data_IF_839425415253
#
_entry.id   IF_839425415253
#
_cell.length_a   1.000
_cell.length_b   1.000
_cell.length_c   1.000
_cell.angle_alpha   90.00
_cell.angle_beta   90.00
_cell.angle_gamma   90.00
#
_symmetry.space_group_name_H-M   'P 1'
#
loop_
_entity.id
_entity.type
_entity.pdbx_description
1 polymer ?
#
# COMPACT_ATOMS: atom_id res chain seq x y z
N UNK A 1 40.75 -79.83 -16.93
CA UNK A 1 39.26 -79.43 -17.60
C UNK A 1 38.79 -78.76 -16.41
N UNK A 2 39.02 -76.82 -16.40
CA UNK A 2 38.50 -76.00 -16.46
C UNK A 2 37.85 -75.40 -15.07
N UNK A 3 38.71 -74.68 -14.24
CA UNK A 3 38.46 -73.86 -13.08
C UNK A 3 37.31 -72.85 -13.54
N UNK A 4 35.79 -73.15 -12.93
CA UNK A 4 35.22 -71.56 -13.12
C UNK A 4 34.75 -70.61 -11.66
N UNK A 5 35.33 -69.84 -12.37
CA UNK A 5 35.62 -68.28 -11.96
C UNK A 5 34.19 -68.16 -10.30
N UNK A 6 34.62 -67.44 -9.52
CA UNK A 6 33.87 -67.06 -8.58
C UNK A 6 33.45 -65.72 -8.48
N UNK A 7 32.01 -65.45 -9.47
CA UNK A 7 31.46 -63.90 -9.84
C UNK A 7 31.03 -63.57 -8.02
N UNK A 8 31.76 -62.38 -7.15
CA UNK A 8 31.99 -61.72 -6.67
C UNK A 8 30.89 -60.62 -6.94
N UNK A 9 29.45 -60.62 -6.32
CA UNK A 9 28.26 -59.42 -6.53
C UNK A 9 28.74 -57.75 -5.92
N UNK A 10 29.69 -57.43 -6.34
CA UNK A 10 29.72 -56.16 -5.83
C UNK A 10 28.53 -55.36 -5.33
N UNK A 11 28.20 -55.09 -4.50
CA UNK A 11 27.14 -54.71 -3.77
C UNK A 11 27.35 -52.81 -3.71
N UNK A 12 26.48 -52.55 -4.83
CA UNK A 12 26.71 -50.63 -5.39
C UNK A 12 25.90 -50.13 -3.89
N UNK A 13 26.38 -49.51 -3.24
CA UNK A 13 26.00 -48.87 -2.17
C UNK A 13 24.51 -47.83 -2.76
N UNK A 14 23.39 -48.15 -1.70
CA UNK A 14 22.49 -47.77 -2.30
C UNK A 14 22.71 -45.98 -2.11
N UNK A 15 22.33 -45.22 -3.68
CA UNK A 15 22.48 -43.80 -3.15
C UNK A 15 21.56 -42.77 -2.29
N UNK A 16 20.49 -43.96 -1.85
CA UNK A 16 19.04 -43.17 -1.60
C UNK A 16 18.84 -43.65 -0.10
N UNK A 17 20.40 -43.93 0.88
CA UNK A 17 20.51 -43.56 2.23
C UNK A 17 20.57 -42.14 2.76
N UNK A 18 19.94 -40.88 2.25
CA UNK A 18 20.23 -39.87 2.87
C UNK A 18 19.18 -38.86 3.03
N UNK A 19 18.11 -39.23 3.50
CA UNK A 19 16.96 -38.69 3.92
C UNK A 19 16.99 -37.47 4.92
N UNK A 20 17.71 -37.57 5.49
CA UNK A 20 17.82 -36.28 6.71
C UNK A 20 18.55 -35.00 6.30
N UNK A 21 18.67 -34.93 5.13
CA UNK A 21 19.34 -33.47 4.66
C UNK A 21 17.98 -32.52 3.83
N UNK A 22 17.13 -33.54 3.24
CA UNK A 22 15.91 -33.01 2.74
C UNK A 22 15.18 -32.33 3.44
N UNK A 23 14.93 -33.07 4.61
CA UNK A 23 13.62 -32.01 5.89
C UNK A 23 13.57 -30.72 5.80
N UNK A 24 14.79 -30.69 6.41
CA UNK A 24 15.39 -28.89 6.94
C UNK A 24 15.26 -27.83 5.66
N UNK A 25 15.48 -28.39 4.62
CA UNK A 25 15.51 -27.22 3.20
C UNK A 25 13.73 -26.98 3.01
N UNK A 26 12.93 -28.09 3.01
CA UNK A 26 11.37 -27.57 2.64
C UNK A 26 11.01 -26.86 3.71
N UNK A 27 11.62 -27.11 5.08
CA UNK A 27 10.96 -25.93 6.11
C UNK A 27 11.31 -23.98 5.89
N UNK A 28 12.48 -24.63 5.74
CA UNK A 28 13.09 -22.44 5.28
C UNK A 28 12.15 -22.00 4.01
N UNK A 29 12.31 -22.87 2.96
CA UNK A 29 11.86 -22.52 2.08
C UNK A 29 10.21 -22.70 2.50
N UNK A 30 9.05 -22.89 2.34
CA UNK A 30 7.81 -23.04 3.07
C UNK A 30 7.63 -21.92 3.86
N UNK A 31 8.78 -21.68 4.73
CA UNK A 31 8.57 -20.43 5.80
C UNK A 31 8.87 -18.96 5.06
N UNK A 32 9.91 -19.43 4.05
CA UNK A 32 10.19 -18.46 3.47
C UNK A 32 9.05 -17.59 2.65
N UNK A 33 9.02 -18.76 1.72
CA UNK A 33 7.26 -18.59 1.02
C UNK A 33 6.23 -18.17 2.02
N UNK A 34 5.79 -18.35 2.65
CA UNK A 34 4.62 -17.99 3.68
C UNK A 34 5.07 -16.33 4.31
N UNK A 35 6.23 -16.39 4.90
CA UNK A 35 6.48 -14.88 5.10
C UNK A 35 6.61 -14.08 3.98
N UNK A 36 6.44 -14.23 2.48
CA UNK A 36 6.58 -13.40 1.49
C UNK A 36 5.03 -13.26 1.49
N UNK A 37 3.83 -14.26 1.62
CA UNK A 37 2.63 -13.84 1.59
C UNK A 37 1.90 -13.25 2.26
N UNK A 38 2.45 -13.08 3.46
CA UNK A 38 2.17 -12.44 5.32
C UNK A 38 2.47 -10.65 4.62
N UNK A 39 3.29 -10.35 3.53
CA UNK A 39 2.90 -9.15 3.68
C UNK A 39 2.47 -7.95 2.25
N UNK A 40 1.19 -9.03 2.05
CA UNK A 40 0.66 -8.92 1.19
C UNK A 40 -0.01 -7.06 1.90
N UNK A 41 0.16 -5.97 1.37
CA UNK A 41 -0.11 -5.00 1.75
C UNK A 41 -1.43 -4.77 0.89
N UNK A 42 -2.63 -4.29 1.69
CA UNK A 42 -4.21 -5.04 0.38
C UNK A 42 -4.85 -3.53 1.13
N UNK A 43 -4.49 -3.05 -0.09
CA UNK A 43 -5.76 -1.92 -0.24
C UNK A 43 -7.38 -2.15 0.13
N UNK A 44 -7.85 -1.15 0.76
CA UNK A 44 -8.75 -1.07 1.66
C UNK A 44 -9.94 -0.39 1.12
N UNK A 45 -9.23 0.67 0.51
CA UNK A 45 -10.54 1.63 -0.37
C UNK A 45 -9.62 2.48 -1.54
N UNK A 46 -10.41 3.31 -2.13
CA UNK A 46 -9.35 3.74 -3.25
C UNK A 46 -10.79 4.74 -3.52
N UNK A 47 -9.94 5.90 -3.98
CA UNK A 47 -11.25 7.01 -4.54
C UNK A 47 -10.45 7.52 -5.86
N UNK A 48 -11.17 8.15 -6.62
CA UNK A 48 -10.45 8.83 -7.61
C UNK A 48 -11.13 10.25 -7.37
N UNK A 49 -9.89 11.46 -7.63
CA UNK A 49 -10.41 13.02 -6.66
C UNK A 49 -10.62 13.63 -8.57
N UNK A 50 -11.54 14.38 -8.39
CA UNK A 50 -11.91 15.40 -9.48
C UNK A 50 -11.63 16.66 -9.57
N UNK A 51 -11.04 17.27 -10.27
CA UNK A 51 -11.04 18.89 -10.39
C UNK A 51 -12.62 19.44 -10.50
N UNK A 52 -12.51 20.70 -9.91
CA UNK A 52 -13.86 21.24 -10.27
C UNK A 52 -14.13 21.56 -11.67
N UNK A 53 -13.46 21.48 -12.92
CA UNK A 53 -13.53 21.47 -13.74
C UNK A 53 -14.04 19.48 -14.35
N UNK A 54 -14.42 18.77 -13.45
CA UNK A 54 -14.99 17.06 -13.92
C UNK A 54 -13.47 16.60 -14.10
N UNK A 55 -12.85 17.01 -14.58
CA UNK A 55 -11.38 16.26 -15.21
C UNK A 55 -10.56 14.81 -13.61
N UNK A 56 -10.52 13.79 -13.98
CA UNK A 56 -9.77 13.43 -12.84
C UNK A 56 -8.23 14.17 -12.98
N UNK A 57 -8.07 13.92 -11.58
CA UNK A 57 -6.33 14.72 -11.00
C UNK A 57 -5.68 13.32 -10.47
N UNK A 58 -6.50 13.03 -9.19
CA UNK A 58 -5.41 11.56 -8.28
C UNK A 58 -6.26 10.58 -8.16
N UNK A 59 -5.55 9.82 -7.90
CA UNK A 59 -6.14 8.20 -7.59
C UNK A 59 -5.50 8.01 -6.04
N UNK A 60 -6.26 7.49 -5.01
CA UNK A 60 -6.05 7.63 -3.47
C UNK A 60 -6.21 6.23 -3.43
N UNK A 61 -5.41 5.43 -3.09
CA UNK A 61 -5.72 4.42 -2.52
C UNK A 61 -4.90 3.95 -1.06
N UNK A 62 -6.22 3.82 0.05
CA UNK A 62 -6.43 3.70 1.25
C UNK A 62 -5.76 1.94 1.80
N UNK A 63 -4.47 2.01 2.16
CA UNK A 63 -3.67 0.83 3.00
C UNK A 63 -3.83 0.65 4.56
N UNK A 64 -3.60 -0.23 5.03
CA UNK A 64 -3.81 0.03 6.77
C UNK A 64 -3.84 1.33 7.47
N UNK A 65 -2.61 1.76 7.64
CA UNK A 65 -1.56 2.79 8.00
C UNK A 65 -1.23 3.93 7.11
N UNK A 66 -1.40 4.07 5.62
CA UNK A 66 -1.22 4.85 4.97
C UNK A 66 -1.90 5.13 3.66
N UNK A 67 -1.99 6.43 3.10
CA UNK A 67 -2.60 6.31 2.03
C UNK A 67 -1.53 6.46 0.75
N UNK A 68 -1.49 6.01 -0.80
CA UNK A 68 -0.94 6.19 -1.71
C UNK A 68 -1.27 7.00 -2.34
N UNK A 69 -0.76 7.86 -3.07
CA UNK A 69 -1.20 9.00 -4.04
C UNK A 69 -0.91 9.34 -5.49
N UNK A 70 -0.92 8.78 -6.28
CA UNK A 70 -0.98 8.75 -7.83
C UNK A 70 -1.60 9.61 -8.38
N UNK A 71 -0.93 10.36 -9.41
CA UNK A 71 -1.41 11.84 -10.02
C UNK A 71 -1.57 10.83 -11.28
N UNK A 72 -2.96 11.75 -12.02
CA UNK A 72 -3.18 11.27 -12.89
C UNK A 72 -3.15 12.53 -14.02
N UNK A 73 -3.33 13.53 -13.20
CA UNK A 73 -2.72 15.11 -13.75
C UNK A 73 -1.67 15.59 -13.03
N UNK A 74 -0.77 15.76 -13.69
CA UNK A 74 0.16 17.24 -12.68
C UNK A 74 -0.31 18.14 -12.55
N UNK A 75 -0.15 19.08 -11.33
CA UNK A 75 -0.24 20.25 -11.24
C UNK A 75 0.21 20.47 -10.15
N UNK A 76 1.59 20.85 -10.29
CA UNK A 76 2.44 21.43 -8.52
C UNK A 76 1.26 22.80 -8.10
N UNK A 77 1.50 22.22 -6.95
CA UNK A 77 0.79 23.56 -6.64
C UNK A 77 1.34 25.08 -6.55
N UNK A 78 1.24 25.74 -6.23
CA UNK A 78 1.84 27.30 -6.49
C UNK A 78 3.03 27.51 -5.56
N UNK A 79 4.16 27.78 -5.61
CA UNK A 79 5.46 27.74 -4.68
C UNK A 79 4.76 28.60 -3.20
N UNK A 80 4.40 29.41 -2.98
CA UNK A 80 3.73 29.64 -1.11
C UNK A 80 2.25 28.91 -1.01
N UNK A 81 1.78 28.20 -1.75
CA UNK A 81 0.89 27.05 -1.24
C UNK A 81 1.52 25.46 -0.94
N UNK A 82 0.16 25.01 -0.90
CA UNK A 82 0.20 23.55 0.00
C UNK A 82 -0.96 22.60 -0.14
N UNK A 83 -1.46 21.78 -1.07
CA UNK A 83 -1.97 21.04 -1.39
C UNK A 83 -2.53 20.22 -0.21
N UNK A 84 -3.86 20.28 0.71
CA UNK A 84 -3.84 19.45 2.01
C UNK A 84 -5.11 18.50 1.57
N UNK A 85 -5.27 17.19 1.62
CA UNK A 85 -5.91 16.24 2.00
C UNK A 85 -6.71 15.98 3.28
N UNK A 86 -7.97 16.03 3.16
CA UNK A 86 -8.79 15.97 4.32
C UNK A 86 -9.66 14.93 4.13
N UNK A 87 -10.57 14.10 4.75
CA UNK A 87 -11.57 13.51 4.96
C UNK A 87 -12.71 14.24 5.39
N UNK A 88 -13.78 13.64 4.56
CA UNK A 88 -15.03 14.79 5.00
C UNK A 88 -16.08 13.20 5.48
N UNK A 89 -16.35 12.89 6.91
CA UNK A 89 -17.00 11.77 7.46
C UNK A 89 -18.84 12.86 7.37
N UNK A 90 -19.56 11.70 6.81
CA UNK A 90 -21.26 12.37 6.47
C UNK A 90 -21.55 13.55 7.36
N UNK A 91 -21.27 12.82 9.19
CA UNK A 91 -21.68 13.83 10.42
C UNK A 91 -21.00 14.68 10.98
N UNK A 92 -19.94 14.84 10.26
CA UNK A 92 -18.49 15.42 11.06
C UNK A 92 -17.55 16.55 10.71
N UNK A 93 -16.93 16.82 11.41
CA UNK A 93 -16.41 17.75 11.32
C UNK A 93 -14.93 17.36 9.93
N UNK A 94 -14.56 17.93 9.04
CA UNK A 94 -13.41 17.74 8.26
C UNK A 94 -12.57 17.16 8.97
N UNK A 95 -11.32 16.10 8.67
CA UNK A 95 -10.56 16.25 8.97
C UNK A 95 -9.05 15.68 8.54
N UNK A 96 -7.95 17.00 8.66
CA UNK A 96 -7.14 16.70 7.79
C UNK A 96 -6.36 14.87 7.87
N UNK A 97 -5.99 14.88 6.55
CA UNK A 97 -5.40 13.63 6.33
C UNK A 97 -4.17 13.68 6.27
N UNK A 98 -3.45 15.03 5.82
CA UNK A 98 -2.08 15.66 5.92
C UNK A 98 -1.56 16.09 4.39
N UNK A 99 -0.65 16.49 3.74
CA UNK A 99 -0.26 17.57 2.73
C UNK A 99 0.25 16.34 2.07
N UNK A 100 -0.67 16.73 0.60
CA UNK A 100 0.03 16.00 -0.58
C UNK A 100 1.62 16.24 -0.95
N UNK A 101 1.94 15.10 -1.90
CA UNK A 101 3.49 15.56 -2.06
C UNK A 101 3.54 16.63 -3.32
N UNK A 102 4.69 17.48 -3.14
CA UNK A 102 4.20 18.73 -4.19
C UNK A 102 4.67 18.35 -5.69
N UNK A 103 5.05 17.14 -5.90
CA UNK A 103 5.09 16.04 -7.18
C UNK A 103 3.96 15.66 -7.46
N UNK A 104 2.86 15.37 -6.67
CA UNK A 104 1.89 14.81 -6.54
C UNK A 104 1.80 13.19 -6.66
N UNK A 105 2.87 12.39 -5.77
CA UNK A 105 3.07 11.35 -5.84
C UNK A 105 3.57 10.58 -4.39
N UNK A 106 3.35 10.14 -3.98
CA UNK A 106 3.58 9.21 -2.31
C UNK A 106 2.93 8.51 -1.36
N UNK A 107 3.36 8.92 -0.23
CA UNK A 107 2.41 8.20 1.00
C UNK A 107 2.59 9.04 2.02
N UNK A 108 1.12 9.69 2.82
CA UNK A 108 0.53 10.11 3.49
C UNK A 108 0.24 9.03 4.74
N UNK A 109 1.32 8.52 5.79
CA UNK A 109 0.84 8.14 7.26
C UNK A 109 0.12 8.84 8.00
N UNK A 110 -0.80 7.41 8.38
CA UNK A 110 -2.17 7.85 9.03
C UNK A 110 -1.83 7.00 10.53
N UNK A 111 -2.25 8.27 10.94
CA UNK A 111 -2.57 8.27 12.73
C UNK A 111 -3.60 7.06 13.22
N UNK A 112 -4.03 6.87 14.43
CA UNK A 112 -5.09 5.62 14.72
C UNK A 112 -6.53 6.70 14.16
N UNK A 113 -6.32 8.19 14.85
CA UNK A 113 -7.99 8.36 14.62
C UNK A 113 -8.18 8.84 12.90
N UNK A 114 -7.22 8.88 12.02
CA UNK A 114 -7.19 9.14 10.71
C UNK A 114 -8.00 7.89 10.57
N UNK A 115 -7.36 6.78 10.47
CA UNK A 115 -7.55 5.08 10.18
C UNK A 115 -8.99 5.06 10.61
N UNK A 116 -9.32 5.39 11.75
CA UNK A 116 -10.82 5.35 12.32
C UNK A 116 -11.79 6.46 11.19
N UNK A 117 -11.41 7.86 10.82
CA UNK A 117 -12.32 8.32 9.95
C UNK A 117 -12.42 7.69 8.79
N UNK A 118 -11.07 7.08 8.11
CA UNK A 118 -11.68 7.01 6.55
C UNK A 118 -12.05 5.07 6.46
N UNK A 119 -12.14 4.48 7.99
CA UNK A 119 -12.47 3.33 8.14
C UNK A 119 -14.22 2.75 7.26
N UNK A 120 -14.59 4.06 7.57
CA UNK A 120 -16.14 4.20 6.87
C UNK A 120 -15.92 5.19 5.42
N UNK A 121 -16.91 4.78 4.52
CA UNK A 121 -17.26 6.20 3.46
C UNK A 121 -17.32 7.11 4.17
N UNK A 122 -16.41 8.27 3.14
CA UNK A 122 -16.12 9.26 3.52
C UNK A 122 -16.19 10.49 2.27
N UNK A 123 -16.17 11.53 2.28
CA UNK A 123 -15.71 12.41 1.10
C UNK A 123 -14.24 13.09 1.27
N UNK A 124 -13.17 12.80 0.29
CA UNK A 124 -12.20 13.43 0.46
C UNK A 124 -12.21 14.47 -0.67
N UNK A 125 -11.89 15.72 0.30
CA UNK A 125 -11.32 16.52 -0.17
C UNK A 125 -10.49 17.12 -0.32
N UNK A 126 -9.52 17.95 -1.65
CA UNK A 126 -7.97 18.55 -1.11
C UNK A 126 -8.18 20.18 -1.48
N UNK A 127 -7.54 21.26 -0.72
CA UNK A 127 -7.87 21.99 -0.31
C UNK A 127 -6.47 22.88 -0.96
N UNK A 128 -6.23 24.19 -1.48
CA UNK A 128 -5.33 24.87 -1.55
C UNK A 128 -5.02 25.52 -0.38
N UNK A 129 -3.67 25.60 0.34
CA UNK A 129 -3.93 25.84 1.93
C UNK A 129 -2.90 26.89 1.83
N UNK A 130 -2.22 27.55 2.87
CA UNK A 130 -1.02 28.42 3.00
C UNK A 130 0.28 27.41 2.98
N UNK A 131 1.41 27.98 2.59
CA UNK A 131 2.50 26.76 2.45
C UNK A 131 2.82 25.98 4.04
N UNK A 132 2.51 24.68 3.95
CA UNK A 132 2.67 23.99 5.39
C UNK A 132 1.36 23.74 5.28
N UNK A 133 0.09 23.72 5.16
CA UNK A 133 -1.22 23.32 5.34
C UNK A 133 -1.91 24.37 6.29
N UNK A 134 -3.00 23.83 6.41
CA UNK A 134 -4.35 24.69 7.41
C UNK A 134 -3.87 24.64 8.88
N UNK A 135 -3.63 25.78 9.52
CA UNK A 135 -3.32 26.22 10.47
C UNK A 135 -4.48 25.86 11.81
N UNK A 136 -5.70 26.06 11.25
CA UNK A 136 -6.90 26.07 12.11
C UNK A 136 -7.01 24.75 12.38
N UNK A 137 -6.79 23.80 11.32
CA UNK A 137 -7.02 22.08 11.14
C UNK A 137 -8.87 22.29 10.50
N UNK A 138 -8.81 23.19 9.77
CA UNK A 138 -10.27 23.00 8.87
C UNK A 138 -9.57 23.75 7.19
N UNK A 139 -10.04 23.14 6.74
CA UNK A 139 -9.89 23.56 4.96
C UNK A 139 -9.95 24.95 5.06
N UNK A 140 -9.29 25.58 4.87
CA UNK A 140 -9.30 27.22 4.96
C UNK A 140 -9.22 28.23 3.06
N UNK A 141 -8.30 27.16 2.64
CA UNK A 141 -8.50 27.70 0.76
C UNK A 141 -9.36 27.00 0.24
N UNK A 142 -9.50 27.60 -1.36
CA UNK A 142 -10.24 26.77 -1.89
C UNK A 142 -9.88 25.26 -2.31
N UNK A 143 -11.20 24.73 -2.27
CA UNK A 143 -11.00 23.60 -2.93
C UNK A 143 -10.94 23.05 -3.74
N UNK A 144 -9.90 22.18 -4.61
CA UNK A 144 -9.38 22.04 -5.92
C UNK A 144 -10.02 20.66 -6.72
N UNK A 145 -9.62 19.42 -5.56
CA UNK A 145 -10.21 18.26 -5.53
C UNK A 145 -10.75 17.67 -5.05
N UNK A 146 -11.94 17.24 -5.08
CA UNK A 146 -12.73 15.92 -4.29
C UNK A 146 -13.29 14.46 -5.40
N UNK A 147 -13.57 13.53 -3.83
CA UNK A 147 -13.68 12.36 -4.58
C UNK A 147 -14.55 11.06 -3.46
N UNK A 148 -15.14 10.60 -3.72
CA UNK A 148 -15.68 9.80 -2.77
C UNK A 148 -14.69 8.74 -2.56
N UNK A 149 -14.32 8.26 -0.88
CA UNK A 149 -13.46 7.08 -0.47
C UNK A 149 -14.38 6.00 -0.46
N UNK A 150 -14.68 4.96 -1.34
CA UNK A 150 -15.47 3.96 -1.54
C UNK A 150 -14.80 2.75 -0.92
N UNK A 151 -14.74 1.98 0.49
CA UNK A 151 -14.79 0.65 0.78
C UNK A 151 -14.69 -0.52 -0.38
N UNK A 152 -13.40 -0.97 -0.99
CA UNK A 152 -13.75 -2.06 -2.25
C UNK A 152 -14.16 -3.61 -1.10
#
# INVERSE_FOLDING_TARGET
MTATDSHVIEHKPSFWNRPRLFVGACLVVAAGIGGAIYTQDNVKSAATLVSTTQQPAAQIMAHKDYLEVKPIASTAPEPDRSLELWAIPADGAPVSLGLLPEDGKGIIGLNPRQQETISKPVELLVSSETKGGSVSKQPTGPTVYQGALAVR
#
